data_IF_464629656178
#
_entry.id   IF_464629656178
#
_cell.length_a   1.000
_cell.length_b   1.000
_cell.length_c   1.000
_cell.angle_alpha   90.00
_cell.angle_beta   90.00
_cell.angle_gamma   90.00
#
_symmetry.space_group_name_H-M   'P 1'
#
loop_
_entity.id
_entity.type
_entity.pdbx_description
1 polymer ?
#
# COMPACT_ATOMS: atom_id res chain seq x y z
N UNK A 1 19.83 4.80 -3.82
CA UNK A 1 20.20 5.70 -2.71
C UNK A 1 19.34 5.92 -1.98
N UNK A 2 19.00 5.94 -0.81
CA UNK A 2 18.15 5.34 0.36
C UNK A 2 17.01 6.62 0.05
N UNK A 3 15.70 6.33 -0.18
CA UNK A 3 15.03 7.30 0.03
C UNK A 3 14.21 8.26 1.12
N UNK A 4 14.78 7.52 2.69
CA UNK A 4 14.96 8.21 3.63
C UNK A 4 16.02 9.54 3.92
N UNK A 5 17.15 8.97 3.49
CA UNK A 5 18.10 10.37 3.39
C UNK A 5 17.80 11.62 2.52
N UNK A 6 17.15 11.15 1.15
CA UNK A 6 16.46 12.47 0.11
C UNK A 6 15.73 12.91 1.10
N UNK A 7 14.92 12.50 1.86
CA UNK A 7 13.65 13.08 2.85
C UNK A 7 14.27 13.93 4.10
N UNK A 8 15.39 13.35 4.29
CA UNK A 8 16.08 14.07 5.51
C UNK A 8 16.41 15.87 4.69
N UNK A 9 17.25 15.25 3.53
CA UNK A 9 17.92 16.41 2.96
C UNK A 9 17.01 17.28 2.34
N UNK A 10 15.26 16.99 1.97
CA UNK A 10 14.47 17.93 1.32
C UNK A 10 14.07 18.52 3.02
N UNK A 11 13.95 17.83 3.90
CA UNK A 11 13.53 18.65 5.51
C UNK A 11 14.15 19.61 5.95
N UNK A 12 16.10 19.27 5.38
CA UNK A 12 16.80 20.51 6.05
C UNK A 12 17.06 21.61 4.70
N UNK A 13 16.61 21.83 3.91
CA UNK A 13 16.45 22.54 2.70
C UNK A 13 15.69 23.90 2.62
N UNK A 14 16.61 25.20 1.82
CA UNK A 14 15.25 25.95 1.78
C UNK A 14 14.27 26.17 0.83
N UNK A 15 13.81 24.98 0.05
CA UNK A 15 12.82 24.96 -1.31
C UNK A 15 12.11 24.06 -0.58
N UNK A 16 10.94 24.84 -1.06
CA UNK A 16 9.58 23.84 -1.21
C UNK A 16 9.53 23.01 -1.58
N UNK A 17 9.69 21.51 -1.57
CA UNK A 17 9.61 20.61 -2.74
C UNK A 17 8.47 19.89 -3.98
N UNK A 18 7.41 20.77 -3.49
CA UNK A 18 6.20 21.12 -4.05
C UNK A 18 6.25 22.29 -5.32
N UNK A 19 7.43 22.81 -5.59
CA UNK A 19 7.06 24.13 -6.75
C UNK A 19 7.25 23.45 -8.03
N UNK A 20 6.80 22.52 -8.63
CA UNK A 20 6.32 21.98 -10.02
C UNK A 20 4.83 21.85 -10.22
N UNK A 21 4.25 22.78 -10.75
CA UNK A 21 3.15 22.79 -10.79
C UNK A 21 2.89 22.66 -12.15
N UNK A 22 2.37 22.15 -13.00
CA UNK A 22 2.14 22.37 -14.19
C UNK A 22 2.70 21.12 -15.58
N UNK A 23 2.07 21.71 -16.78
CA UNK A 23 2.34 20.95 -17.28
C UNK A 23 3.69 20.95 -18.43
N UNK A 24 4.59 21.98 -17.53
CA UNK A 24 6.14 22.04 -18.15
C UNK A 24 7.15 21.75 -17.40
N UNK A 25 6.91 20.81 -16.87
CA UNK A 25 8.16 19.90 -15.95
C UNK A 25 8.48 19.35 -17.43
N UNK A 26 10.02 19.64 -17.30
CA UNK A 26 10.94 19.37 -18.59
C UNK A 26 10.82 17.44 -18.39
N UNK A 27 10.62 17.21 -19.34
CA UNK A 27 10.74 15.57 -20.13
C UNK A 27 11.96 14.86 -19.81
N UNK A 28 12.00 14.56 -18.46
CA UNK A 28 13.23 13.77 -17.63
C UNK A 28 13.34 14.00 -16.44
N UNK A 29 12.57 14.71 -15.47
CA UNK A 29 12.39 14.90 -14.33
C UNK A 29 11.93 13.69 -13.76
N UNK A 30 12.78 12.41 -13.41
CA UNK A 30 12.50 11.39 -12.59
C UNK A 30 12.00 12.15 -11.57
N UNK A 31 10.70 11.62 -11.03
CA UNK A 31 9.97 12.16 -10.07
C UNK A 31 10.95 11.14 -8.55
N UNK A 32 11.82 11.65 -7.93
CA UNK A 32 13.05 11.10 -7.11
C UNK A 32 12.08 10.63 -6.08
N UNK A 33 12.80 9.60 -5.78
CA UNK A 33 12.22 8.64 -4.87
C UNK A 33 11.95 9.62 -3.44
N UNK A 34 12.31 10.76 -2.91
CA UNK A 34 12.13 11.50 -2.53
C UNK A 34 10.50 12.17 -2.26
N UNK A 35 10.11 12.55 -3.79
CA UNK A 35 8.52 13.47 -4.12
C UNK A 35 7.81 11.85 -3.47
N UNK A 36 8.40 10.70 -4.20
CA UNK A 36 7.08 9.55 -3.46
C UNK A 36 7.52 9.39 -2.68
N UNK A 37 8.28 9.43 -1.47
CA UNK A 37 8.13 9.17 0.02
C UNK A 37 7.40 10.72 0.56
N UNK A 38 7.64 11.73 -0.47
CA UNK A 38 6.72 13.18 0.12
C UNK A 38 5.20 12.89 0.08
N UNK A 39 4.82 12.37 -1.31
CA UNK A 39 3.23 12.26 -1.64
C UNK A 39 2.60 10.93 -0.66
N UNK A 40 3.41 9.75 -0.27
CA UNK A 40 3.11 8.91 0.90
C UNK A 40 2.87 9.53 2.50
N UNK A 41 4.05 10.27 2.72
CA UNK A 41 3.66 11.03 3.97
C UNK A 41 2.45 12.02 4.05
N UNK A 42 2.45 12.93 2.64
CA UNK A 42 1.03 13.94 2.26
C UNK A 42 -0.19 12.91 2.57
N UNK A 43 -0.75 11.60 2.24
CA UNK A 43 -1.21 11.18 2.17
C UNK A 43 -1.66 10.28 3.87
N UNK A 44 -0.86 9.82 4.17
CA UNK A 44 -0.73 9.48 5.61
C UNK A 44 -1.62 10.22 7.14
N UNK A 45 -0.65 12.07 6.37
CA UNK A 45 -1.03 12.94 7.27
C UNK A 45 -2.00 13.48 7.08
N UNK A 46 -2.94 13.29 5.76
CA UNK A 46 -4.42 13.75 5.16
C UNK A 46 -5.03 13.12 5.91
N UNK A 47 -5.18 11.67 5.63
CA UNK A 47 -5.91 10.29 6.31
C UNK A 47 -5.56 10.85 8.06
N UNK A 48 -4.57 10.71 8.47
CA UNK A 48 -4.82 11.16 10.17
C UNK A 48 -5.30 12.55 10.58
N UNK A 49 -5.83 13.54 9.61
CA UNK A 49 -6.59 14.62 9.80
C UNK A 49 -8.26 14.26 9.41
N UNK A 50 -8.38 13.37 9.08
CA UNK A 50 -9.90 13.59 8.99
C UNK A 50 -10.57 12.90 10.07
N UNK A 51 -9.77 12.49 11.09
CA UNK A 51 -10.03 12.07 12.32
C UNK A 51 -9.64 13.40 13.28
N UNK A 52 -8.72 14.11 13.23
CA UNK A 52 -8.54 15.19 14.28
C UNK A 52 -7.05 15.35 14.07
N UNK A 53 -6.14 14.25 14.82
CA UNK A 53 -5.05 14.28 14.98
C UNK A 53 -4.05 12.95 15.00
N UNK A 54 -3.37 13.46 14.30
CA UNK A 54 -2.12 11.99 13.99
C UNK A 54 -1.56 11.96 15.84
N UNK A 55 -2.02 10.21 15.99
CA UNK A 55 -1.55 9.34 16.77
C UNK A 55 0.10 8.79 16.70
N UNK A 56 0.51 8.86 18.15
CA UNK A 56 2.14 8.35 17.56
C UNK A 56 1.61 6.54 17.25
N UNK A 57 0.85 6.03 17.31
CA UNK A 57 0.74 4.21 16.30
C UNK A 57 0.56 4.96 15.57
N UNK A 58 -0.03 5.42 14.88
CA UNK A 58 -0.17 5.90 13.41
C UNK A 58 0.78 6.57 12.39
N UNK A 59 2.12 6.82 13.10
CA UNK A 59 3.69 7.21 12.92
C UNK A 59 4.38 6.03 13.21
N UNK A 60 4.19 5.58 13.83
CA UNK A 60 4.71 4.04 14.47
C UNK A 60 4.58 2.74 13.19
N UNK A 61 2.82 2.77 12.65
CA UNK A 61 2.83 1.66 11.86
C UNK A 61 3.35 2.44 10.34
N UNK A 62 2.97 4.18 9.95
CA UNK A 62 3.79 4.07 8.76
C UNK A 62 5.20 3.74 9.00
N UNK A 63 6.22 3.97 9.67
CA UNK A 63 7.42 3.74 10.03
C UNK A 63 8.12 2.60 9.34
N UNK A 64 7.01 1.46 10.30
CA UNK A 64 7.29 0.13 9.96
C UNK A 64 6.77 -0.43 8.32
N UNK A 65 5.59 0.29 7.95
CA UNK A 65 5.11 -0.01 6.85
C UNK A 65 5.93 0.27 5.70
N UNK A 66 6.70 1.45 5.95
CA UNK A 66 7.77 1.63 4.80
C UNK A 66 8.76 1.75 4.96
N UNK A 67 9.30 1.08 6.39
CA UNK A 67 10.73 0.58 6.56
C UNK A 67 11.68 1.88 6.77
N UNK A 68 10.91 2.59 7.30
CA UNK A 68 11.94 3.68 8.02
C UNK A 68 12.99 3.31 8.65
N UNK A 69 14.74 4.14 8.99
CA UNK A 69 15.78 3.32 9.83
C UNK A 69 15.30 4.11 10.96
N UNK A 70 15.95 3.33 11.68
CA UNK A 70 15.81 3.59 13.47
C UNK A 70 16.12 4.87 13.43
N UNK A 71 15.74 6.04 14.42
CA UNK A 71 15.76 6.93 14.74
C UNK A 71 15.46 8.52 13.93
N UNK A 72 14.63 7.81 12.84
CA UNK A 72 13.84 8.89 11.74
C UNK A 72 12.76 9.17 12.25
N UNK A 73 12.45 8.98 13.53
CA UNK A 73 10.74 8.92 14.17
C UNK A 73 10.56 10.75 14.06
N UNK A 74 11.75 11.25 14.80
CA UNK A 74 11.66 12.93 14.21
C UNK A 74 11.24 13.51 12.85
N UNK A 75 12.06 12.86 12.32
CA UNK A 75 12.30 13.62 11.05
C UNK A 75 10.53 12.70 10.10
N UNK A 76 10.29 11.97 10.77
CA UNK A 76 8.38 11.64 10.41
C UNK A 76 7.53 12.53 10.85
N UNK A 77 7.79 13.04 11.84
CA UNK A 77 6.84 14.03 12.65
C UNK A 77 6.98 15.52 12.24
N UNK A 78 8.11 15.78 11.82
CA UNK A 78 8.36 17.05 11.30
C UNK A 78 7.77 16.79 9.58
N UNK A 79 7.76 15.67 8.73
CA UNK A 79 6.91 15.85 7.42
C UNK A 79 6.02 15.33 7.86
N UNK A 80 5.02 14.93 8.76
CA UNK A 80 3.78 14.74 9.26
C UNK A 80 3.32 15.85 9.24
N UNK A 81 3.56 16.82 9.96
CA UNK A 81 3.67 18.04 10.37
C UNK A 81 3.81 19.58 9.50
N UNK A 82 4.54 19.37 8.36
CA UNK A 82 4.67 20.04 7.22
C UNK A 82 3.34 19.35 6.02
N UNK A 83 3.39 18.62 5.90
CA UNK A 83 1.90 17.86 4.77
C UNK A 83 0.67 18.25 5.66
N UNK A 84 0.67 19.02 7.20
CA UNK A 84 -0.80 18.78 7.21
C UNK A 84 -0.89 20.87 7.21
N UNK A 85 0.22 21.13 7.20
CA UNK A 85 0.23 22.86 6.80
C UNK A 85 0.02 22.75 5.42
N UNK A 86 0.30 22.04 4.48
CA UNK A 86 0.19 22.31 3.14
C UNK A 86 -1.28 22.88 2.57
N UNK A 87 -1.51 23.55 1.82
CA UNK A 87 -2.95 23.78 0.92
C UNK A 87 -3.07 22.86 0.23
N UNK A 88 -2.04 21.70 0.02
CA UNK A 88 -2.57 20.71 -1.12
C UNK A 88 -3.34 19.96 -0.45
N UNK A 89 -4.55 18.86 -1.12
CA UNK A 89 -5.12 17.98 -0.64
C UNK A 89 -4.73 16.76 -1.26
N UNK A 90 -4.70 15.76 -0.17
CA UNK A 90 -4.73 14.46 -0.49
C UNK A 90 -5.27 14.22 -1.87
N UNK A 91 -5.99 14.67 -2.94
CA UNK A 91 -5.87 14.31 -3.58
C UNK A 91 -5.26 14.95 -4.81
N UNK A 92 -4.44 16.06 -4.84
CA UNK A 92 -2.99 15.93 -5.19
C UNK A 92 -1.57 15.38 -5.33
N UNK A 93 -1.75 14.51 -3.19
CA UNK A 93 -0.65 13.87 -3.80
C UNK A 93 -1.13 12.45 -4.50
N UNK A 94 -2.32 11.77 -3.99
CA UNK A 94 -2.82 10.73 -4.82
C UNK A 94 -2.27 10.62 -6.50
N UNK A 95 -3.08 11.71 -6.78
CA UNK A 95 -2.90 11.88 -8.54
C UNK A 95 -1.79 11.83 -8.97
N UNK A 96 -0.20 12.68 -8.20
CA UNK A 96 0.93 12.24 -8.12
C UNK A 96 1.42 10.82 -8.07
N UNK A 97 1.00 10.14 -7.41
CA UNK A 97 1.12 8.70 -7.48
C UNK A 97 0.47 7.94 -8.92
N UNK A 98 -0.75 8.14 -8.34
CA UNK A 98 -1.67 7.22 -9.90
C UNK A 98 -0.64 7.92 -11.23
N UNK A 99 -0.21 9.40 -11.76
CA UNK A 99 0.39 9.32 -12.78
C UNK A 99 1.61 8.45 -12.63
N UNK A 100 2.41 8.68 -12.06
CA UNK A 100 4.05 7.99 -12.01
C UNK A 100 3.71 6.10 -12.13
N UNK A 101 3.08 5.90 -11.34
CA UNK A 101 2.12 4.14 -11.42
C UNK A 101 1.41 3.77 -12.38
N UNK A 102 0.93 4.89 -13.58
CA UNK A 102 0.03 4.78 -13.77
C UNK A 102 0.02 3.55 -14.86
N UNK A 103 0.91 2.89 -14.99
CA UNK A 103 1.67 1.13 -16.28
C UNK A 103 1.68 0.33 -14.42
N UNK A 104 1.81 0.69 -13.43
CA UNK A 104 2.20 -0.22 -12.53
C UNK A 104 0.81 -0.46 -11.01
N UNK A 105 -0.20 -0.86 -11.48
CA UNK A 105 -0.95 -1.42 -10.74
C UNK A 105 -0.94 -1.66 -9.42
N UNK A 106 -0.31 -2.76 -9.23
CA UNK A 106 0.22 -3.34 -8.09
C UNK A 106 0.41 -2.48 -7.28
N UNK A 107 1.93 -1.44 -7.49
CA UNK A 107 2.52 -0.57 -7.15
C UNK A 107 0.93 0.46 -6.55
N UNK A 108 0.12 1.10 -6.73
CA UNK A 108 -0.86 1.70 -6.57
C UNK A 108 -1.68 0.61 -5.38
N UNK A 109 -1.69 -0.40 -5.50
CA UNK A 109 -2.38 -1.34 -4.57
C UNK A 109 -1.69 -1.57 -3.43
N UNK A 110 -0.45 -1.69 -3.83
CA UNK A 110 0.67 -1.95 -2.23
C UNK A 110 0.09 -0.10 -1.44
N UNK A 111 0.48 0.55 -1.69
CA UNK A 111 0.51 2.22 -1.15
C UNK A 111 -0.90 1.89 -0.90
N UNK A 112 -1.95 1.79 -1.39
CA UNK A 112 -3.50 1.51 -0.43
C UNK A 112 -3.64 0.74 0.45
N UNK A 113 -3.00 -0.58 0.16
CA UNK A 113 -2.91 -1.50 1.46
C UNK A 113 -2.12 -1.39 2.68
N UNK A 114 -1.01 -0.58 2.35
CA UNK A 114 -0.23 0.17 3.33
C UNK A 114 -1.02 1.33 4.49
N UNK A 115 -1.66 2.31 3.60
CA UNK A 115 -2.73 3.19 3.71
C UNK A 115 -3.77 2.63 4.79
N UNK A 116 -4.42 1.32 4.59
CA UNK A 116 -5.51 0.75 5.53
C UNK A 116 -4.48 -0.12 6.77
N UNK A 117 -3.70 -0.70 6.41
CA UNK A 117 -2.89 -1.19 7.76
C UNK A 117 -2.17 0.08 8.47
N UNK A 118 -2.30 1.20 8.30
CA UNK A 118 -1.53 2.62 9.11
C UNK A 118 -3.39 2.68 10.18
N UNK A 119 -4.41 3.04 8.93
CA UNK A 119 -5.84 3.39 9.72
C UNK A 119 -6.20 2.13 10.29
N UNK A 120 -5.74 1.33 10.56
CA UNK A 120 -5.90 -0.30 11.52
C UNK A 120 -4.74 0.23 12.63
N UNK A 121 -4.38 0.54 12.71
CA UNK A 121 -3.38 0.68 13.88
C UNK A 121 -3.60 0.82 15.38
N UNK A 122 -4.87 1.57 15.54
CA UNK A 122 -5.43 1.67 16.56
C UNK A 122 -6.76 0.95 16.81
N UNK A 123 -6.69 0.25 16.11
CA UNK A 123 -7.53 -1.19 16.18
C UNK A 123 -9.27 -1.37 15.40
N UNK A 124 -9.38 -0.14 14.69
CA UNK A 124 -10.52 0.16 13.62
C UNK A 124 -10.40 1.50 13.10
N UNK A 125 -10.81 1.13 11.50
CA UNK A 125 -11.03 1.71 10.92
C UNK A 125 -12.97 2.66 10.81
N UNK A 126 -12.03 4.25 11.13
CA UNK A 126 -13.31 5.11 11.28
C UNK A 126 -14.05 5.24 10.00
N UNK A 127 -15.02 5.45 9.86
CA UNK A 127 -16.08 6.10 8.49
C UNK A 127 -15.36 7.29 7.43
N UNK A 128 -14.36 8.05 8.44
CA UNK A 128 -14.22 8.98 7.90
C UNK A 128 -12.77 8.64 6.81
N UNK A 129 -11.92 7.76 7.49
CA UNK A 129 -10.63 7.14 7.16
C UNK A 129 -11.48 5.95 6.34
N UNK A 130 -12.13 5.53 6.15
CA UNK A 130 -13.07 4.82 5.14
C UNK A 130 -13.02 5.76 3.51
N UNK A 131 -14.44 6.34 3.65
CA UNK A 131 -14.45 7.77 2.76
C UNK A 131 -13.14 8.30 2.52
N UNK A 132 -12.53 8.22 3.16
CA UNK A 132 -10.98 8.79 2.81
C UNK A 132 -10.14 7.80 1.46
N UNK A 133 -10.13 6.44 2.00
CA UNK A 133 -9.58 5.23 1.39
C UNK A 133 -9.65 5.10 0.17
N UNK A 134 -11.80 5.09 0.11
CA UNK A 134 -12.64 5.29 -1.00
C UNK A 134 -11.99 5.53 -1.73
N UNK A 135 -11.55 7.27 -1.65
CA UNK A 135 -11.56 8.20 -2.53
C UNK A 135 -10.48 8.09 -3.14
N UNK A 136 -9.15 8.20 -2.25
CA UNK A 136 -7.93 7.46 -3.16
C UNK A 136 -7.42 6.45 -3.58
N UNK A 137 -8.63 4.92 -3.85
CA UNK A 137 -8.85 4.12 -5.03
C UNK A 137 -9.12 4.47 -6.05
N UNK A 138 -10.46 5.31 -6.08
CA UNK A 138 -11.01 6.05 -6.97
C UNK A 138 -9.78 6.64 -7.51
N UNK A 139 -9.00 7.95 -7.52
CA UNK A 139 -8.22 8.05 -7.97
C UNK A 139 -6.72 7.22 -8.66
N UNK A 140 -6.42 6.39 -7.96
CA UNK A 140 -5.57 5.50 -8.64
C UNK A 140 -6.26 4.50 -9.84
N UNK A 141 -8.01 4.88 -9.39
CA UNK A 141 -8.42 4.23 -11.03
C UNK A 141 -8.88 2.60 -10.22
N UNK A 142 -8.96 2.38 -9.02
CA UNK A 142 -9.87 1.12 -9.26
C UNK A 142 -10.86 1.02 -8.71
N UNK A 143 -11.60 -0.28 -9.24
CA UNK A 143 -13.17 -0.15 -9.65
C UNK A 143 -13.97 -0.24 -8.14
N UNK A 144 -15.06 -0.22 -7.71
CA UNK A 144 -15.32 -0.11 -6.52
C UNK A 144 -15.50 -2.25 -6.11
N UNK A 145 -15.31 -2.69 -7.21
CA UNK A 145 -15.03 -3.92 -6.94
C UNK A 145 -13.72 -4.62 -6.63
N UNK A 146 -12.67 -3.49 -7.40
CA UNK A 146 -11.39 -3.87 -6.63
C UNK A 146 -10.91 -3.37 -5.05
N UNK A 147 -11.87 -2.21 -4.96
CA UNK A 147 -11.59 -1.47 -3.59
C UNK A 147 -12.27 -2.35 -2.35
N UNK A 148 -13.27 -2.87 -2.80
CA UNK A 148 -14.10 -4.03 -1.85
C UNK A 148 -13.70 -5.23 -1.62
N UNK A 149 -12.95 -5.47 -2.70
CA UNK A 149 -11.55 -6.96 -2.56
C UNK A 149 -10.64 -6.53 -1.57
N UNK A 150 -10.00 -5.02 -1.99
CA UNK A 150 -9.04 -4.71 -1.09
C UNK A 150 -8.89 -4.51 0.43
N UNK A 151 -10.35 -4.09 0.40
CA UNK A 151 -11.13 -3.58 2.22
C UNK A 151 -11.34 -4.78 2.61
N UNK A 152 -12.15 -5.82 1.91
CA UNK A 152 -12.65 -6.82 2.66
C UNK A 152 -11.27 -7.91 3.01
N UNK A 153 -9.97 -7.58 2.41
CA UNK A 153 -8.89 -8.37 3.09
C UNK A 153 -7.98 -7.84 4.32
N UNK A 154 -8.66 -6.40 4.72
CA UNK A 154 -8.03 -5.72 5.99
C UNK A 154 -9.51 -5.85 6.99
N UNK A 155 -10.68 -6.15 6.80
CA UNK A 155 -11.36 -5.53 7.71
C UNK A 155 -12.70 -6.97 7.74
N UNK A 156 -12.88 -7.76 6.88
CA UNK A 156 -13.59 -8.89 6.88
C UNK A 156 -13.12 -10.00 7.28
N UNK A 157 -11.92 -10.00 6.74
CA UNK A 157 -11.16 -11.70 6.83
C UNK A 157 -10.40 -12.00 7.94
N UNK A 158 -11.19 -12.92 8.37
CA UNK A 158 -10.36 -13.67 9.01
C UNK A 158 -8.74 -13.32 8.63
N UNK A 159 -7.67 -13.04 8.97
CA UNK A 159 -6.49 -13.04 8.59
C UNK A 159 -5.85 -14.09 8.04
N UNK A 160 -6.39 -15.24 8.21
CA UNK A 160 -5.92 -16.78 7.98
C UNK A 160 -6.68 -17.65 6.80
N UNK A 161 -7.73 -17.09 6.14
CA UNK A 161 -8.75 -17.67 5.14
C UNK A 161 -7.98 -17.79 3.94
N UNK A 162 -7.64 -18.65 3.31
CA UNK A 162 -6.59 -19.32 2.41
C UNK A 162 -7.21 -18.71 1.19
N UNK A 163 -8.98 -18.90 1.20
CA UNK A 163 -9.23 -18.77 -0.34
C UNK A 163 -9.52 -17.73 -0.94
N UNK A 164 -10.14 -16.64 0.61
CA UNK A 164 -9.85 -15.44 0.60
C UNK A 164 -8.50 -14.57 0.20
N UNK A 165 -7.78 -14.84 0.52
CA UNK A 165 -5.96 -14.39 -0.03
C UNK A 165 -5.79 -14.82 -1.01
N UNK A 166 -6.23 -16.07 -1.68
CA UNK A 166 -6.25 -16.02 -3.31
C UNK A 166 -7.24 -15.45 -4.10
N UNK A 167 -8.36 -14.62 -3.57
CA UNK A 167 -9.20 -14.76 -4.23
C UNK A 167 -10.48 -14.81 -4.40
N UNK A 168 -10.74 -16.04 -4.52
CA UNK A 168 -11.64 -17.33 -4.89
C UNK A 168 -12.41 -17.46 -3.62
N UNK A 169 -13.64 -18.51 -4.15
CA UNK A 169 -14.78 -19.28 -3.19
C UNK A 169 -13.94 -20.25 -3.16
N UNK A 170 -14.95 -20.99 -1.99
CA UNK A 170 -14.01 -21.90 -1.27
C UNK A 170 -15.12 -23.59 -2.06
N UNK A 171 -15.68 -22.89 -3.12
CA UNK A 171 -16.07 -24.37 -3.80
C UNK A 171 -15.29 -24.52 -5.04
N UNK A 172 -14.31 -23.26 -5.49
CA UNK A 172 -13.33 -23.32 -6.88
C UNK A 172 -12.41 -24.51 -6.94
N UNK A 173 -12.54 -25.22 -7.75
CA UNK A 173 -11.89 -26.38 -8.49
C UNK A 173 -10.31 -26.48 -8.50
N UNK A 174 -9.27 -27.05 -8.32
CA UNK A 174 -8.02 -27.40 -8.20
C UNK A 174 -7.55 -26.48 -9.51
N UNK A 175 -7.81 -26.49 -10.41
CA UNK A 175 -7.51 -25.74 -11.63
C UNK A 175 -8.02 -24.18 -11.23
N UNK A 176 -9.03 -23.97 -11.02
CA UNK A 176 -8.85 -22.47 -10.56
C UNK A 176 -8.07 -21.69 -9.35
N UNK A 177 -7.99 -22.64 -8.54
CA UNK A 177 -7.12 -22.82 -7.10
C UNK A 177 -5.49 -22.22 -8.01
N UNK A 178 -5.11 -23.25 -8.71
CA UNK A 178 -3.73 -22.97 -9.55
C UNK A 178 -3.58 -22.19 -10.38
N UNK A 179 -4.93 -21.42 -10.88
CA UNK A 179 -4.63 -19.98 -11.96
C UNK A 179 -4.65 -19.27 -10.95
N UNK A 180 -4.73 -19.03 -10.08
CA UNK A 180 -5.50 -17.69 -8.78
C UNK A 180 -4.23 -17.77 -7.77
N UNK A 181 -3.09 -18.42 -7.95
CA UNK A 181 -2.14 -18.64 -6.74
C UNK A 181 -1.40 -18.15 -7.84
N UNK A 182 -0.97 -18.70 -9.25
CA UNK A 182 -0.16 -18.18 -10.50
C UNK A 182 -0.63 -16.92 -10.74
N UNK A 183 -1.43 -16.32 -10.68
CA UNK A 183 -2.09 -15.00 -10.95
C UNK A 183 -1.33 -14.05 -10.01
N UNK A 184 -1.73 -14.35 -8.59
CA UNK A 184 -1.69 -13.52 -7.22
C UNK A 184 0.37 -13.44 -7.22
N UNK A 185 0.73 -14.76 -7.29
CA UNK A 185 2.37 -14.50 -6.91
C UNK A 185 2.61 -13.91 -8.30
N UNK A 186 2.35 -14.07 -9.38
CA UNK A 186 2.93 -13.41 -10.62
C UNK A 186 2.73 -11.31 -10.47
N UNK A 187 2.06 -11.27 -9.78
CA UNK A 187 1.66 -9.73 -9.73
C UNK A 187 2.22 -8.99 -8.22
N UNK A 188 2.19 -10.21 -7.28
CA UNK A 188 2.89 -9.52 -6.11
C UNK A 188 4.75 -9.92 -5.56
N UNK A 189 4.91 -10.55 -7.05
CA UNK A 189 6.54 -10.55 -7.02
C UNK A 189 7.14 -9.99 -6.67
N UNK A 190 7.75 -9.81 -5.49
CA UNK A 190 8.61 -8.77 -5.20
C UNK A 190 9.87 -8.30 -6.53
N UNK A 191 10.44 -8.74 -7.32
CA UNK A 191 11.09 -8.90 -7.92
C UNK A 191 10.90 -8.28 -9.39
N UNK A 192 9.30 -8.25 -9.74
CA UNK A 192 8.94 -7.60 -10.72
C UNK A 192 8.24 -6.09 -10.70
N UNK A 193 8.01 -6.04 -9.25
CA UNK A 193 8.01 -4.40 -8.47
C UNK A 193 9.05 -3.61 -8.42
N UNK A 194 10.10 -4.41 -8.27
CA UNK A 194 11.51 -3.66 -8.46
C UNK A 194 11.85 -3.32 -10.21
N UNK A 195 11.31 -3.88 -10.91
CA UNK A 195 11.89 -4.24 -12.14
C UNK A 195 10.79 -3.12 -12.80
N UNK A 196 9.74 -3.00 -11.86
CA UNK A 196 8.52 -2.20 -12.73
C UNK A 196 8.72 -0.49 -11.83
N UNK A 197 9.83 -0.50 -11.10
CA UNK A 197 10.31 0.54 -10.68
C UNK A 197 9.43 0.96 -9.21
N UNK A 198 9.24 -0.07 -8.75
CA UNK A 198 8.80 0.40 -7.11
C UNK A 198 9.46 0.64 -6.34
N UNK A 199 9.38 1.38 -5.45
CA UNK A 199 10.67 1.88 -4.38
C UNK A 199 10.77 0.57 -3.35
N UNK A 200 11.96 0.45 -3.24
CA UNK A 200 12.52 -0.99 -1.97
C UNK A 200 12.10 -0.87 -1.02
N UNK A 201 11.31 0.76 -0.40
CA UNK A 201 10.61 0.65 0.98
C UNK A 201 9.17 0.10 0.49
N UNK A 202 8.25 -0.45 -0.33
CA UNK A 202 7.21 -0.94 -1.17
C UNK A 202 7.74 -3.10 -0.94
N UNK A 203 8.88 -3.18 -1.00
CA UNK A 203 9.41 -4.88 -0.54
C UNK A 203 9.24 -5.57 0.47
N UNK A 204 9.03 -4.61 1.02
CA UNK A 204 8.43 -5.55 2.84
C UNK A 204 6.49 -6.15 2.75
N UNK A 205 5.74 -5.51 2.03
CA UNK A 205 4.55 -5.52 1.66
C UNK A 205 4.44 -6.47 0.77
N UNK A 206 5.07 -6.28 -0.30
CA UNK A 206 5.24 -7.28 -1.51
C UNK A 206 5.66 -9.03 -0.97
N UNK A 207 6.55 -8.91 0.21
CA UNK A 207 7.03 -10.32 0.39
C UNK A 207 6.14 -10.63 1.22
N UNK A 208 5.45 -9.78 2.40
CA UNK A 208 4.46 -10.25 2.91
C UNK A 208 3.45 -10.91 2.71
N UNK A 209 2.78 -10.10 1.40
CA UNK A 209 1.79 -10.72 0.43
C UNK A 209 1.86 -12.26 0.07
N UNK A 210 3.65 -12.16 -0.38
CA UNK A 210 4.22 -13.22 -1.05
C UNK A 210 3.86 -14.08 -0.14
N UNK A 211 4.69 -14.42 0.67
CA UNK A 211 4.71 -15.28 1.94
C UNK A 211 2.76 -15.58 2.10
N UNK A 212 1.81 -14.86 2.54
CA UNK A 212 0.84 -14.77 2.25
C UNK A 212 -0.11 -15.77 1.62
N UNK A 213 0.19 -15.64 0.15
CA UNK A 213 -0.24 -16.23 -1.04
C UNK A 213 0.41 -17.65 -1.19
N UNK A 214 1.82 -17.84 -0.64
CA UNK A 214 2.39 -19.08 -0.58
C UNK A 214 1.59 -20.17 0.57
N UNK A 215 1.43 -19.67 1.80
CA UNK A 215 0.69 -20.27 2.57
C UNK A 215 -0.45 -20.31 2.62
N UNK A 216 -1.45 -19.61 2.07
CA UNK A 216 -2.81 -19.74 1.71
C UNK A 216 -2.78 -21.04 0.32
N UNK A 217 -2.03 -20.86 -0.88
CA UNK A 217 -2.00 -21.76 -0.90
C UNK A 217 -1.60 -23.27 -0.83
N UNK A 218 -0.73 -23.32 -0.22
CA UNK A 218 -0.45 -24.83 0.60
C UNK A 218 -1.14 -25.48 1.46
N UNK A 219 -2.10 -24.08 2.40
CA UNK A 219 -3.18 -24.82 3.30
C UNK A 219 -4.11 -25.53 2.26
N UNK A 220 -4.69 -24.97 1.59
CA UNK A 220 -5.73 -25.27 0.45
C UNK A 220 -5.29 -26.72 -0.24
N UNK A 221 -4.22 -26.70 -0.50
CA UNK A 221 -3.77 -28.35 -1.01
C UNK A 221 -3.53 -29.07 0.21
N UNK A 222 -3.66 -28.82 0.74
CA UNK A 222 -3.44 -29.85 2.27
C UNK A 222 -4.77 -30.25 2.92
N UNK A 223 -5.55 -29.43 2.52
CA UNK A 223 -7.01 -29.77 3.16
C UNK A 223 -7.77 -30.89 1.43
N UNK A 224 -7.09 -30.17 0.69
CA UNK A 224 -8.07 -31.02 -0.78
C UNK A 224 -7.33 -32.48 -0.41
N UNK A 225 -6.17 -32.33 0.08
CA UNK A 225 -5.67 -33.82 -0.21
C UNK A 225 -6.09 -34.84 0.94
N UNK A 226 -6.26 -34.08 2.34
CA UNK A 226 -6.82 -34.67 3.24
C UNK A 226 -8.52 -35.20 2.77
N UNK A 227 -9.17 -34.69 1.84
CA UNK A 227 -10.35 -34.37 1.59
C UNK A 227 -10.58 -35.77 0.51
N UNK A 228 -9.54 -35.98 -0.66
CA UNK A 228 -9.75 -36.91 -0.98
C UNK A 228 -9.07 -38.10 -0.41
N UNK A 229 -8.02 -38.17 0.47
CA UNK A 229 -8.14 -39.38 1.60
C UNK A 229 -9.48 -40.39 1.96
N UNK A 230 -10.17 -39.05 2.67
CA UNK A 230 -11.49 -39.37 3.44
C UNK A 230 -12.39 -40.15 1.86
N UNK A 231 -12.56 -39.50 1.42
CA UNK A 231 -13.53 -39.91 0.11
C UNK A 231 -12.93 -40.93 -0.87
N UNK A 232 -12.15 -41.45 -0.52
CA UNK A 232 -11.49 -42.71 -1.37
C UNK A 232 -11.48 -43.95 -0.38
N UNK A 233 -11.38 -43.78 0.63
CA UNK A 233 -11.52 -45.14 1.41
C UNK A 233 -12.65 -45.60 1.97
#
# INVERSE_FOLDING_TARGET
>A
MNLWRKLGDLLTGPRDPFDCEGEDCPPGHRVDDAEFAMALIGLGAKMARADGAVTREEIHAFAQVFRAPSGFEAQLYRAFDLAKQTTLGFDGYARRLARRFRHNRAVLEDVLDGLFHIAKADGRITPDEEAYLESVADIFGFSGLDYERIRAAHLDAPEDDPYTILGIGRTASEDEIRRAYRQAAAQNHPDRLLARGAPAELQRIADEKMAAINTAYASIKAQLAREKARTGA
#
